data_IF_533918891319
#
_entry.id   IF_533918891319
#
_cell.length_a   1.000
_cell.length_b   1.000
_cell.length_c   1.000
_cell.angle_alpha   90.00
_cell.angle_beta   90.00
_cell.angle_gamma   90.00
#
_symmetry.space_group_name_H-M   'P 1'
#
loop_
_entity.id
_entity.type
_entity.pdbx_description
1 polymer ?
#
# COMPACT_ATOMS: atom_id res chain seq x y z
N UNK A 1 0.05 -9.41 -3.33
CA UNK A 1 1.09 -8.28 -4.30
C UNK A 1 1.77 -7.32 -3.51
N UNK A 2 2.79 -6.85 -3.43
CA UNK A 2 3.77 -6.36 -2.39
C UNK A 2 3.64 -4.61 -3.07
N UNK A 3 3.33 -3.28 -3.21
CA UNK A 3 3.49 -2.33 -3.82
C UNK A 3 4.31 -1.89 -3.29
N UNK A 4 4.79 -1.97 -2.16
CA UNK A 4 6.59 -1.52 -1.64
C UNK A 4 7.54 -2.18 -1.98
N UNK A 5 8.29 -1.56 -2.04
CA UNK A 5 10.09 -2.19 -2.57
C UNK A 5 10.47 -1.84 -0.72
N UNK A 6 10.54 -3.19 -0.35
CA UNK A 6 11.48 -3.26 1.28
C UNK A 6 12.87 -3.12 1.23
N UNK A 7 13.64 -3.51 0.23
CA UNK A 7 14.83 -3.53 0.19
C UNK A 7 15.31 -1.74 0.03
N UNK A 8 14.45 -1.07 -1.03
CA UNK A 8 14.33 0.25 -1.28
C UNK A 8 14.29 1.13 0.24
N UNK A 9 13.02 0.39 1.27
CA UNK A 9 13.00 0.76 2.48
C UNK A 9 13.90 0.86 3.66
N UNK A 10 14.65 -0.62 3.28
CA UNK A 10 15.76 -0.58 4.05
C UNK A 10 15.46 -1.43 5.41
N UNK A 11 14.15 -2.32 5.59
CA UNK A 11 13.69 -2.87 6.55
C UNK A 11 14.67 -3.72 7.91
N UNK A 12 14.79 -3.29 8.59
CA UNK A 12 15.50 -4.61 9.71
C UNK A 12 14.77 -5.05 10.51
N UNK A 13 15.95 -6.42 11.01
CA UNK A 13 15.67 -6.98 12.05
C UNK A 13 15.30 -5.80 13.26
N UNK A 14 13.93 -5.63 14.15
CA UNK A 14 13.31 -5.17 15.07
C UNK A 14 13.19 -4.11 14.75
N UNK A 15 13.41 -3.15 13.64
CA UNK A 15 12.41 -2.01 13.27
C UNK A 15 11.19 -1.83 13.61
N UNK A 16 10.72 -1.03 14.29
CA UNK A 16 9.21 -0.38 14.45
C UNK A 16 8.50 -0.03 13.41
N UNK A 17 7.61 -0.38 13.32
CA UNK A 17 6.84 -0.48 11.80
C UNK A 17 5.37 -0.20 11.80
N UNK A 18 5.07 1.25 11.10
CA UNK A 18 3.67 1.28 11.38
C UNK A 18 3.44 0.83 10.10
N UNK A 19 2.31 0.09 9.42
CA UNK A 19 1.34 0.21 8.17
C UNK A 19 0.13 0.42 8.89
N UNK A 20 -0.19 2.13 8.19
CA UNK A 20 -1.07 2.61 8.12
C UNK A 20 -2.01 2.38 6.86
N UNK A 21 -3.67 1.98 7.43
CA UNK A 21 -4.54 1.79 6.89
C UNK A 21 -4.09 0.27 5.98
N UNK A 22 -3.50 -0.73 6.77
CA UNK A 22 -2.80 -2.32 6.47
C UNK A 22 -3.49 -2.96 5.51
N UNK A 23 -5.30 -2.38 5.51
CA UNK A 23 -6.29 -3.58 4.55
C UNK A 23 -6.41 -4.52 5.42
N UNK A 24 -5.97 -5.83 4.61
CA UNK A 24 -5.61 -7.16 4.82
C UNK A 24 -4.29 -7.84 5.21
N UNK A 25 -3.11 -6.77 5.68
CA UNK A 25 -1.89 -6.85 6.27
C UNK A 25 -1.03 -7.25 5.09
N UNK A 26 -1.22 -7.14 3.49
CA UNK A 26 0.09 -7.53 3.30
C UNK A 26 1.24 -7.19 3.08
N UNK A 27 1.43 -5.70 3.28
CA UNK A 27 3.07 -5.22 3.55
C UNK A 27 3.04 -5.85 5.30
N UNK A 28 2.00 -5.83 6.31
CA UNK A 28 2.13 -5.97 7.52
C UNK A 28 2.62 -7.66 7.93
N UNK A 29 2.16 -8.57 6.73
CA UNK A 29 3.55 -9.70 6.70
C UNK A 29 4.46 -9.99 6.47
N UNK A 30 4.81 -9.38 5.46
CA UNK A 30 5.97 -9.13 5.15
C UNK A 30 7.06 -8.87 5.97
N UNK A 31 7.13 -7.53 6.63
CA UNK A 31 7.46 -6.51 7.73
C UNK A 31 7.63 -7.81 8.67
N UNK A 32 6.56 -8.39 9.27
CA UNK A 32 6.92 -9.65 9.94
C UNK A 32 7.60 -10.74 9.88
N UNK A 33 7.63 -10.94 8.54
CA UNK A 33 8.53 -11.62 7.97
C UNK A 33 10.15 -11.63 7.91
N UNK A 34 10.50 -10.08 7.89
CA UNK A 34 11.36 -9.72 7.86
C UNK A 34 12.00 -9.24 9.48
N UNK A 35 11.60 -9.68 10.43
CA UNK A 35 11.50 -9.52 11.75
C UNK A 35 11.43 -8.35 12.16
N UNK A 36 10.58 -7.53 11.40
CA UNK A 36 10.42 -6.02 12.25
C UNK A 36 9.12 -6.53 13.43
N UNK A 37 8.89 -5.50 14.09
CA UNK A 37 7.91 -5.07 15.48
C UNK A 37 6.81 -4.20 14.33
N UNK A 38 5.42 -4.88 14.28
CA UNK A 38 4.90 -4.18 13.65
C UNK A 38 3.38 -3.70 13.91
N UNK A 39 2.93 -2.58 13.91
CA UNK A 39 1.94 -1.70 13.79
C UNK A 39 0.82 -1.96 12.68
N UNK A 40 0.09 -2.67 12.61
CA UNK A 40 -1.15 -2.90 11.74
C UNK A 40 -2.30 -2.07 12.29
N UNK A 41 -2.50 -0.35 11.69
CA UNK A 41 -3.65 -0.21 12.30
C UNK A 41 -4.54 0.45 10.56
N UNK A 42 -5.91 -0.07 10.87
CA UNK A 42 -6.73 0.70 9.77
C UNK A 42 -8.01 0.85 10.45
N UNK A 43 -9.03 1.29 9.63
CA UNK A 43 -10.78 1.92 10.14
C UNK A 43 -11.26 0.51 9.78
N UNK A 44 -11.15 -0.02 8.81
CA UNK A 44 -11.89 -1.00 8.78
C UNK A 44 -12.21 -2.57 9.32
N UNK A 45 -13.17 -3.19 10.42
CA UNK A 45 -12.56 -3.79 11.31
C UNK A 45 -12.95 -5.29 10.62
N UNK A 46 -13.39 -5.00 8.98
CA UNK A 46 -13.43 -6.69 8.54
C UNK A 46 -12.11 -7.08 8.64
N UNK A 47 -11.27 -5.80 7.13
CA UNK A 47 -9.98 -5.94 7.38
C UNK A 47 -8.82 -6.32 8.39
N UNK A 48 -9.46 -5.42 9.46
CA UNK A 48 -8.15 -6.02 10.82
C UNK A 48 -8.61 -7.04 11.09
N UNK A 49 -10.08 -8.26 11.50
CA UNK A 49 -10.02 -9.27 11.24
C UNK A 49 -8.86 -10.39 10.43
N UNK A 50 -8.96 -10.10 9.54
CA UNK A 50 -8.36 -10.86 8.09
C UNK A 50 -7.30 -10.62 8.33
N UNK A 51 -6.33 -9.64 8.74
CA UNK A 51 -4.83 -8.69 9.40
C UNK A 51 -4.27 -10.12 10.33
N UNK A 52 -5.23 -9.97 11.32
CA UNK A 52 -4.91 -10.55 12.75
C UNK A 52 -4.93 -12.16 12.26
N UNK A 53 -5.43 -12.41 12.14
CA UNK A 53 -5.93 -13.82 11.76
C UNK A 53 -4.65 -14.09 10.94
N UNK A 54 -4.22 -13.68 9.85
CA UNK A 54 -2.90 -14.15 8.79
C UNK A 54 -1.87 -13.52 9.58
N UNK A 55 -1.51 -13.06 10.52
CA UNK A 55 -0.40 -12.61 11.26
C UNK A 55 -0.04 -13.93 12.11
N UNK A 56 -1.21 -13.50 13.53
CA UNK A 56 -1.19 -15.19 14.10
C UNK A 56 -0.67 -16.63 13.32
N UNK A 57 -1.39 -16.74 11.92
CA UNK A 57 -0.66 -17.73 11.46
C UNK A 57 0.39 -17.53 11.25
N UNK A 58 0.90 -16.55 10.53
CA UNK A 58 2.51 -16.89 10.33
C UNK A 58 3.69 -16.68 11.31
N UNK A 59 3.18 -15.96 12.31
CA UNK A 59 3.81 -16.29 13.58
C UNK A 59 3.92 -17.20 14.15
N UNK A 60 3.08 -18.10 14.06
CA UNK A 60 3.62 -19.90 14.39
C UNK A 60 3.87 -20.69 13.20
N UNK A 61 4.09 -20.08 11.94
CA UNK A 61 5.14 -21.08 11.09
C UNK A 61 6.35 -20.01 11.12
N UNK A 62 6.74 -19.03 11.74
CA UNK A 62 8.47 -18.26 11.85
C UNK A 62 8.40 -18.20 13.11
N UNK A 63 7.72 -18.90 14.04
CA UNK A 63 7.77 -19.12 16.14
C UNK A 63 8.51 -17.52 16.24
N UNK A 64 7.53 -16.57 15.84
CA UNK A 64 7.90 -15.49 16.01
C UNK A 64 7.10 -15.16 17.76
N UNK A 65 7.91 -14.51 18.40
CA UNK A 65 7.30 -13.53 19.57
C UNK A 65 6.16 -12.71 19.89
N UNK A 66 5.18 -13.13 20.98
CA UNK A 66 3.97 -12.82 21.01
C UNK A 66 3.86 -11.05 20.73
N UNK A 67 4.84 -10.52 20.98
CA UNK A 67 5.32 -8.64 21.41
C UNK A 67 5.92 -8.30 19.84
N UNK A 68 5.82 -9.32 18.78
CA UNK A 68 6.12 -8.42 17.60
C UNK A 68 4.99 -7.97 16.75
N UNK A 69 3.93 -7.68 17.20
CA UNK A 69 3.03 -7.17 16.42
C UNK A 69 1.80 -7.13 16.89
N UNK A 70 0.79 -5.86 16.89
CA UNK A 70 0.06 -5.18 17.08
C UNK A 70 -1.11 -4.76 16.28
N UNK A 71 -2.11 -5.01 16.08
CA UNK A 71 -3.37 -5.05 15.18
C UNK A 71 -4.40 -4.25 16.01
N UNK A 72 -4.66 -2.81 15.19
CA UNK A 72 -5.77 -2.31 16.15
C UNK A 72 -6.46 -1.49 15.09
N UNK A 73 -7.65 -1.10 15.37
CA UNK A 73 -8.34 0.25 14.65
C UNK A 73 -7.73 1.48 15.12
N UNK A 74 -7.97 1.93 14.13
CA UNK A 74 -7.31 3.75 14.05
C UNK A 74 -7.44 4.27 12.64
N UNK A 75 -7.32 5.78 12.52
CA UNK A 75 -7.31 6.69 11.91
C UNK A 75 -5.91 7.25 11.48
N UNK A 76 -5.19 7.61 10.08
CA UNK A 76 -4.48 8.12 9.61
C UNK A 76 -4.62 9.63 9.82
N UNK A 77 -5.66 10.03 10.19
CA UNK A 77 -6.17 11.77 10.73
C UNK A 77 -5.76 12.07 11.67
N UNK A 78 -6.01 10.79 12.96
CA UNK A 78 -5.02 11.07 14.56
C UNK A 78 -5.06 9.52 15.24
N UNK A 79 -3.77 9.40 14.54
CA UNK A 79 -3.42 7.87 14.91
C UNK A 79 -2.57 8.01 16.48
N UNK A 80 -3.20 6.84 16.77
CA UNK A 80 -2.90 7.08 18.73
C UNK A 80 -1.63 6.40 18.94
N UNK A 81 -0.75 7.03 18.31
CA UNK A 81 0.87 7.28 18.97
C UNK A 81 1.13 8.49 19.88
N UNK A 82 2.77 8.48 20.22
CA UNK A 82 3.41 9.31 20.89
C UNK A 82 4.20 9.73 19.44
N UNK A 83 4.15 11.16 19.55
CA UNK A 83 5.74 11.54 18.12
C UNK A 83 6.99 10.77 18.50
N UNK A 84 7.18 10.74 17.48
CA UNK A 84 9.03 9.85 17.43
C UNK A 84 8.54 8.37 17.67
N UNK A 85 7.55 7.64 17.30
CA UNK A 85 7.29 6.20 17.58
C UNK A 85 7.82 5.00 16.89
N UNK A 86 7.58 5.46 15.01
CA UNK A 86 8.00 4.62 14.29
C UNK A 86 9.67 4.77 13.97
N UNK A 87 10.12 4.10 13.30
CA UNK A 87 11.06 3.73 12.70
C UNK A 87 10.87 3.72 11.14
N UNK A 88 9.78 3.50 10.73
CA UNK A 88 9.32 2.99 9.40
C UNK A 88 7.71 3.52 9.19
N UNK A 89 7.17 3.79 8.55
CA UNK A 89 6.08 3.92 7.93
C UNK A 89 5.79 3.18 7.05
N UNK A 90 4.85 2.58 6.37
CA UNK A 90 4.09 2.18 5.15
C UNK A 90 2.68 2.78 5.00
N UNK A 91 2.36 3.63 4.00
CA UNK A 91 0.79 4.17 3.94
C UNK A 91 0.54 4.10 2.47
N UNK A 92 -0.20 2.74 2.27
CA UNK A 92 -0.19 2.12 0.96
C UNK A 92 -1.96 2.30 0.45
N UNK A 93 -2.18 2.62 -0.55
CA UNK A 93 -3.49 3.36 -1.24
C UNK A 93 -3.99 3.31 -0.09
N UNK A 94 -4.16 4.69 0.73
CA UNK A 94 -4.60 5.01 1.75
C UNK A 94 -5.01 7.01 1.18
N UNK A 95 -4.21 7.54 0.83
CA UNK A 95 -4.19 9.22 0.74
C UNK A 95 -5.75 9.62 0.05
N UNK A 96 -5.87 8.65 -1.04
CA UNK A 96 -6.76 8.81 -2.01
C UNK A 96 -8.05 8.98 -1.52
N UNK A 97 -8.19 8.17 -0.53
CA UNK A 97 -9.61 8.27 0.55
C UNK A 97 -9.96 9.16 1.50
N UNK A 98 -8.74 10.01 1.99
CA UNK A 98 -8.52 10.76 3.11
C UNK A 98 -8.98 12.35 2.29
N UNK A 99 -9.98 12.56 3.28
CA UNK A 99 -10.39 14.52 3.04
C UNK A 99 -9.50 15.19 2.76
N UNK A 100 -8.78 15.30 4.21
CA UNK A 100 -7.67 16.15 4.41
C UNK A 100 -6.55 14.91 4.59
N UNK A 101 -6.19 14.89 3.43
CA UNK A 101 -4.25 14.58 3.28
C UNK A 101 -3.30 15.15 3.84
N UNK A 102 -3.35 16.23 3.95
CA UNK A 102 -2.01 17.00 4.33
C UNK A 102 -2.35 16.86 5.59
N UNK A 103 -3.52 16.68 6.21
CA UNK A 103 -3.37 16.40 8.06
C UNK A 103 -2.69 14.98 8.07
N UNK A 104 -3.59 14.37 7.55
CA UNK A 104 -2.90 12.67 7.55
C UNK A 104 -1.54 12.92 7.26
N UNK A 105 -0.77 13.46 6.41
CA UNK A 105 0.49 13.37 5.97
C UNK A 105 1.21 14.01 7.22
N UNK A 106 1.06 15.14 7.82
CA UNK A 106 1.33 15.29 9.11
C UNK A 106 1.40 14.49 9.80
N UNK A 107 0.47 14.07 10.55
CA UNK A 107 0.29 12.75 11.64
C UNK A 107 0.98 11.77 11.46
N UNK A 108 1.50 11.10 10.28
CA UNK A 108 2.16 9.93 9.60
C UNK A 108 3.79 10.56 9.98
N UNK A 109 3.92 12.10 9.48
CA UNK A 109 5.21 12.27 10.01
C UNK A 109 5.60 12.64 11.14
N UNK A 110 4.57 13.77 12.02
CA UNK A 110 4.49 13.59 13.48
C UNK A 110 5.28 12.05 14.45
N UNK A 111 4.12 11.13 14.01
CA UNK A 111 5.12 9.51 14.84
C UNK A 111 5.96 8.91 13.99
N UNK A 112 6.50 9.80 12.90
CA UNK A 112 8.29 9.05 12.50
C UNK A 112 8.81 9.68 13.39
N UNK A 113 9.87 8.96 13.43
CA UNK A 113 11.04 9.20 14.15
C UNK A 113 11.67 10.13 13.19
N UNK A 114 13.02 10.63 13.89
CA UNK A 114 14.13 11.72 12.72
C UNK A 114 14.60 10.32 12.17
N UNK A 115 15.20 10.89 11.02
CA UNK A 115 15.58 9.64 10.00
C UNK A 115 15.03 8.79 9.75
N UNK A 116 13.86 8.52 10.27
CA UNK A 116 12.54 7.32 9.87
C UNK A 116 12.66 7.72 8.38
N UNK A 117 11.93 6.18 8.15
CA UNK A 117 11.75 6.24 6.54
C UNK A 117 10.25 6.09 6.05
N UNK A 118 9.38 6.52 5.01
CA UNK A 118 8.34 6.60 5.01
C UNK A 118 8.39 6.04 3.30
N UNK A 119 7.17 4.87 3.13
CA UNK A 119 6.68 5.04 1.53
C UNK A 119 4.91 5.07 2.07
N UNK A 120 4.92 6.68 1.12
CA UNK A 120 3.40 6.54 0.20
C UNK A 120 3.09 6.19 -1.09
N UNK A 121 1.82 5.37 -0.80
CA UNK A 121 1.21 4.69 -2.19
C UNK A 121 0.08 4.97 -2.80
N UNK A 122 0.20 5.58 -4.08
CA UNK A 122 -1.14 6.00 -4.79
C UNK A 122 -1.05 5.58 -5.63
N UNK A 123 -2.55 5.24 -6.37
CA UNK A 123 -3.14 4.94 -7.80
C UNK A 123 -2.39 5.65 -8.62
N UNK A 124 -2.02 5.46 -9.71
CA UNK A 124 -1.53 6.84 -10.88
C UNK A 124 -2.80 7.08 -11.69
N UNK A 125 -2.85 8.39 -11.87
CA UNK A 125 -3.69 8.96 -12.56
C UNK A 125 -4.44 8.62 -14.31
N UNK A 126 -3.05 7.75 -14.67
CA UNK A 126 -3.17 7.08 -15.96
C UNK A 126 -4.09 5.94 -15.48
N UNK A 127 -3.86 5.09 -14.56
CA UNK A 127 -4.94 3.89 -14.07
C UNK A 127 -6.41 4.94 -13.64
N UNK A 128 -6.46 5.69 -12.80
CA UNK A 128 -7.51 6.36 -13.07
C UNK A 128 -7.92 6.80 -14.01
N UNK A 129 -7.77 7.69 -14.88
CA UNK A 129 -8.45 7.97 -15.92
C UNK A 129 -8.53 6.77 -16.77
N UNK A 130 -8.15 5.84 -16.85
CA UNK A 130 -8.41 4.35 -17.43
C UNK A 130 -9.86 3.87 -17.22
N UNK A 131 -9.64 3.82 -15.48
CA UNK A 131 -10.58 3.39 -15.07
C UNK A 131 -11.90 4.37 -15.00
N UNK A 132 -11.89 5.08 -15.02
CA UNK A 132 -13.00 6.59 -15.24
C UNK A 132 -13.80 6.44 -16.48
N UNK A 133 -12.90 6.31 -17.53
CA UNK A 133 -13.39 6.12 -19.12
C UNK A 133 -14.47 4.68 -19.23
N UNK A 134 -13.66 3.75 -18.30
CA UNK A 134 -14.71 2.39 -18.45
C UNK A 134 -15.45 2.46 -17.61
N UNK A 135 -15.40 2.89 -16.26
CA UNK A 135 -16.66 2.28 -15.39
C UNK A 135 -16.78 3.45 -14.33
N UNK A 136 -17.95 4.40 -14.54
CA UNK A 136 -18.14 5.57 -13.72
C UNK A 136 -18.90 5.15 -12.44
N UNK A 137 -19.03 3.82 -11.93
CA UNK A 137 -19.11 3.30 -10.96
C UNK A 137 -18.09 2.71 -10.21
N UNK A 138 -17.03 3.02 -10.21
CA UNK A 138 -15.65 2.82 -9.73
C UNK A 138 -15.24 4.01 -8.37
N UNK A 139 -15.79 5.47 -9.08
CA UNK A 139 -15.86 6.51 -8.18
C UNK A 139 -16.98 7.15 -7.21
N UNK A 140 -17.77 6.22 -8.07
CA UNK A 140 -19.35 6.87 -7.33
C UNK A 140 -20.06 5.51 -6.15
N UNK A 141 -19.08 4.77 -5.83
CA UNK A 141 -18.84 3.22 -5.14
C UNK A 141 -18.20 4.10 -3.22
N UNK A 142 -19.49 3.37 -2.30
CA UNK A 142 -18.88 3.96 -0.69
C UNK A 142 -17.60 3.47 -0.73
N UNK A 143 -16.76 4.06 -0.82
CA UNK A 143 -15.20 4.44 -0.30
C UNK A 143 -14.75 3.98 -1.42
N UNK A 144 -15.01 4.65 -2.87
CA UNK A 144 -14.80 4.92 -3.71
C UNK A 144 -13.44 6.07 -3.61
N UNK A 145 -12.50 6.36 -4.26
CA UNK A 145 -11.37 7.60 -4.60
C UNK A 145 -11.68 8.88 -4.76
N UNK A 146 -11.62 10.01 -3.55
CA UNK A 146 -11.95 11.13 -3.47
C UNK A 146 -11.56 12.14 -4.36
N UNK A 147 -10.02 11.29 -4.87
CA UNK A 147 -8.87 12.45 -5.08
C UNK A 147 -7.76 11.37 -6.16
N UNK A 148 -7.15 11.88 -6.86
CA UNK A 148 -6.44 11.56 -8.20
C UNK A 148 -5.26 12.10 -7.77
N UNK A 149 -4.34 11.62 -7.85
CA UNK A 149 -2.60 12.65 -7.87
C UNK A 149 -1.73 12.55 -9.26
N UNK A 150 -1.12 13.48 -9.36
CA UNK A 150 0.09 13.76 -10.00
C UNK A 150 1.27 13.35 -8.91
N UNK A 151 1.78 12.06 -9.14
CA UNK A 151 3.24 11.95 -8.62
C UNK A 151 3.62 13.10 -7.65
N UNK A 152 4.15 14.29 -8.65
CA UNK A 152 4.52 16.08 -8.43
C UNK A 152 3.62 16.73 -6.74
N UNK A 153 2.40 16.23 -6.68
CA UNK A 153 1.53 16.90 -5.72
C UNK A 153 1.70 15.97 -4.87
N UNK A 154 1.87 14.55 -4.62
CA UNK A 154 2.47 13.96 -3.13
C UNK A 154 3.90 14.21 -3.06
N UNK A 155 4.64 14.45 -3.87
CA UNK A 155 5.99 15.21 -3.72
C UNK A 155 6.05 16.03 -3.08
N UNK A 156 5.57 17.28 -3.53
CA UNK A 156 5.14 18.56 -2.94
C UNK A 156 4.70 18.08 -1.64
N UNK A 157 3.70 17.63 -1.37
CA UNK A 157 2.84 17.40 -0.09
C UNK A 157 3.97 16.78 0.71
N UNK A 158 4.29 15.51 0.45
CA UNK A 158 5.71 15.00 1.80
C UNK A 158 6.69 15.92 1.82
N UNK A 159 6.94 16.88 1.10
CA UNK A 159 8.55 17.95 1.23
C UNK A 159 7.81 18.71 1.71
N UNK A 160 6.48 19.27 2.05
CA UNK A 160 6.34 20.86 2.74
C UNK A 160 5.88 20.06 4.30
N UNK A 161 5.45 18.73 4.13
CA UNK A 161 5.20 18.21 5.96
C UNK A 161 6.60 17.84 6.42
N UNK A 162 8.10 17.91 5.68
CA UNK A 162 9.18 17.66 6.32
C UNK A 162 9.80 16.62 6.08
N UNK A 163 9.58 16.28 5.16
CA UNK A 163 9.62 14.55 4.03
C UNK A 163 10.89 14.85 2.95
N UNK A 164 12.06 13.79 3.33
CA UNK A 164 13.32 14.34 2.11
C UNK A 164 12.70 13.09 1.08
N UNK A 165 12.37 13.67 -0.13
CA UNK A 165 12.55 12.50 -1.13
C UNK A 165 13.86 11.72 -1.20
N UNK A 166 13.42 10.43 -1.75
CA UNK A 166 14.69 9.46 -2.31
C UNK A 166 14.89 8.58 -3.26
N UNK A 167 13.75 8.32 -3.42
CA UNK A 167 12.58 7.40 -4.70
C UNK A 167 12.34 7.69 -4.76
N UNK A 168 11.92 7.26 -5.90
CA UNK A 168 10.06 6.58 -6.40
C UNK A 168 10.07 5.08 -7.31
N UNK A 169 9.13 4.84 -7.43
CA UNK A 169 8.59 3.60 -7.66
C UNK A 169 7.07 3.17 -8.42
N UNK A 170 7.06 2.40 -9.36
CA UNK A 170 6.37 2.04 -10.28
C UNK A 170 5.66 0.62 -10.15
N UNK A 171 4.36 0.73 -9.84
CA UNK A 171 4.00 -0.81 -9.72
C UNK A 171 2.96 -1.48 -10.35
N UNK A 172 2.47 -2.75 -10.48
CA UNK A 172 1.57 -3.15 -10.86
C UNK A 172 0.90 -3.11 -11.86
N UNK A 173 2.06 -3.19 -12.82
CA UNK A 173 1.07 -2.74 -14.40
C UNK A 173 0.36 -3.99 -15.21
N UNK A 174 0.66 -5.04 -14.41
CA UNK A 174 -0.19 -6.34 -15.24
C UNK A 174 -1.18 -6.58 -14.06
N UNK A 175 -1.62 -5.46 -12.65
CA UNK A 175 -3.14 -5.35 -12.47
C UNK A 175 -3.93 -3.95 -13.21
N UNK A 176 -3.31 -3.28 -13.68
CA UNK A 176 -3.88 -2.27 -14.84
C UNK A 176 -4.69 -3.24 -15.69
N UNK A 177 -4.05 -4.31 -16.24
CA UNK A 177 -4.57 -5.70 -17.36
C UNK A 177 -5.91 -5.55 -16.85
N UNK A 178 -5.49 -6.46 -15.98
CA UNK A 178 -6.88 -7.17 -15.24
C UNK A 178 -7.84 -5.99 -14.63
N UNK A 179 -7.46 -4.75 -14.12
CA UNK A 179 -9.03 -4.07 -14.27
C UNK A 179 -9.66 -3.67 -15.45
N UNK A 180 -8.79 -3.51 -16.79
CA UNK A 180 -8.92 -3.20 -17.95
C UNK A 180 -10.19 -3.94 -18.58
N UNK A 181 -9.88 -5.59 -18.17
CA UNK A 181 -10.53 -6.51 -18.35
C UNK A 181 -12.14 -6.71 -17.46
N UNK A 182 -11.67 -6.74 -16.26
CA UNK A 182 -13.46 -6.39 -15.31
C UNK A 182 -13.80 -4.83 -15.96
N UNK A 183 -13.59 -3.75 -16.37
CA UNK A 183 -14.09 -2.57 -16.88
C UNK A 183 -15.26 -2.89 -18.00
N UNK A 184 -14.69 -3.99 -18.81
CA UNK A 184 -14.99 -4.21 -20.22
C UNK A 184 -16.16 -5.23 -19.83
N UNK A 185 -15.86 -5.77 -18.94
CA UNK A 185 -16.93 -7.46 -18.23
C UNK A 185 -17.80 -6.67 -17.93
N UNK A 186 -17.91 -5.95 -16.79
CA UNK A 186 -18.50 -5.83 -15.79
C UNK A 186 -18.03 -5.84 -14.72
N UNK A 187 -18.02 -4.82 -13.98
CA UNK A 187 -17.31 -4.90 -12.21
C UNK A 187 -18.14 -5.79 -11.46
N UNK A 188 -19.31 -6.06 -11.46
CA UNK A 188 -20.50 -7.37 -10.74
C UNK A 188 -19.81 -8.84 -11.23
N UNK A 189 -19.03 -8.86 -12.86
CA UNK A 189 -18.66 -10.25 -12.97
C UNK A 189 -17.58 -11.28 -12.49
N UNK A 190 -17.34 -10.99 -11.17
CA UNK A 190 -16.52 -11.98 -10.36
C UNK A 190 -15.97 -12.85 -11.18
N UNK A 191 -17.05 -13.77 -11.69
CA UNK A 191 -16.66 -15.35 -11.89
C UNK A 191 -16.94 -15.08 -13.61
N UNK A 192 -16.48 -14.18 -14.24
CA UNK A 192 -16.30 -14.37 -15.49
C UNK A 192 -15.19 -14.62 -16.17
N UNK A 193 -14.95 -15.89 -16.88
CA UNK A 193 -14.06 -16.92 -17.19
C UNK A 193 -12.80 -16.24 -17.60
N UNK A 194 -12.76 -14.76 -18.63
CA UNK A 194 -11.35 -14.14 -18.46
C UNK A 194 -10.87 -13.86 -17.73
N UNK A 195 -11.41 -12.76 -16.59
CA UNK A 195 -11.17 -12.06 -15.19
C UNK A 195 -10.46 -13.44 -14.57
N UNK A 196 -11.02 -14.71 -14.45
CA UNK A 196 -10.33 -15.67 -13.68
C UNK A 196 -8.91 -16.46 -14.28
N UNK A 197 -9.34 -16.15 -15.52
CA UNK A 197 -8.04 -16.93 -16.10
C UNK A 197 -6.81 -16.41 -16.35
N UNK A 198 -7.26 -14.66 -16.21
CA UNK A 198 -6.48 -13.97 -15.92
C UNK A 198 -5.39 -13.88 -14.32
N UNK A 199 -6.85 -13.69 -13.64
CA UNK A 199 -5.99 -13.58 -12.46
C UNK A 199 -5.22 -14.89 -11.89
N UNK A 200 -5.63 -16.14 -12.30
CA UNK A 200 -4.67 -16.97 -12.24
C UNK A 200 -3.23 -17.00 -13.00
N UNK A 201 -3.31 -16.61 -14.28
CA UNK A 201 -2.32 -16.27 -15.29
C UNK A 201 -1.64 -14.97 -14.04
N UNK A 202 -1.57 -14.08 -13.17
CA UNK A 202 -1.45 -13.37 -12.72
C UNK A 202 -0.80 -14.18 -11.31
N UNK A 203 -1.37 -14.98 -10.68
CA UNK A 203 -0.73 -15.96 -9.44
C UNK A 203 0.27 -16.98 -10.19
N UNK A 204 0.02 -17.22 -11.12
CA UNK A 204 1.07 -18.76 -11.95
C UNK A 204 2.54 -17.31 -12.30
N UNK A 205 2.17 -16.19 -12.91
CA UNK A 205 3.39 -16.17 -13.39
C UNK A 205 4.09 -14.87 -12.51
N UNK A 206 3.49 -14.68 -11.32
CA UNK A 206 4.35 -13.54 -10.47
C UNK A 206 5.34 -14.35 -9.44
N UNK A 207 4.86 -15.56 -9.58
CA UNK A 207 6.21 -16.85 -8.51
C UNK A 207 7.29 -16.81 -9.85
N UNK A 208 7.21 -16.38 -11.23
CA UNK A 208 8.41 -16.79 -12.18
C UNK A 208 9.31 -15.59 -11.93
N UNK A 209 10.73 -15.64 -11.55
CA UNK A 209 11.64 -14.29 -12.23
C UNK A 209 11.56 -13.95 -13.11
N UNK A 210 11.27 -13.88 -14.22
CA UNK A 210 11.03 -13.78 -15.67
C UNK A 210 9.77 -13.15 -15.71
N UNK A 211 9.14 -13.38 -15.10
CA UNK A 211 7.62 -12.63 -15.11
C UNK A 211 7.66 -10.99 -14.16
N UNK A 212 8.42 -11.35 -13.24
CA UNK A 212 8.52 -9.99 -12.50
C UNK A 212 9.58 -9.57 -13.04
N UNK A 213 10.58 -8.94 -14.15
CA UNK A 213 11.28 -8.70 -14.97
C UNK A 213 10.48 -8.43 -15.92
N UNK A 214 9.45 -8.93 -16.92
CA UNK A 214 9.03 -8.28 -17.68
C UNK A 214 7.71 -7.56 -16.69
N UNK A 215 7.01 -7.49 -15.82
CA UNK A 215 6.22 -6.74 -15.65
C UNK A 215 6.79 -4.93 -14.51
N UNK A 216 8.34 -5.40 -13.99
CA UNK A 216 9.22 -4.08 -13.69
C UNK A 216 9.50 -3.38 -15.08
N UNK A 217 9.30 -3.82 -16.25
CA UNK A 217 9.84 -3.35 -17.22
C UNK A 217 8.56 -2.28 -18.05
N UNK A 218 7.29 -3.24 -17.82
CA UNK A 218 6.09 -2.55 -17.89
C UNK A 218 5.67 -1.39 -16.98
N UNK A 219 6.06 -1.81 -16.03
CA UNK A 219 5.53 -0.29 -14.68
C UNK A 219 6.10 0.51 -15.25
N UNK A 220 6.99 0.93 -15.72
CA UNK A 220 7.42 2.19 -16.80
C UNK A 220 6.50 2.56 -17.49
N UNK A 221 5.47 2.11 -18.14
CA UNK A 221 4.32 2.65 -19.24
C UNK A 221 3.25 2.30 -18.73
N UNK A 222 2.72 1.50 -17.84
CA UNK A 222 1.35 1.17 -17.45
C UNK A 222 1.01 0.91 -16.00
N UNK A 223 1.48 1.81 -15.03
CA UNK A 223 1.68 1.09 -13.68
C UNK A 223 0.67 1.83 -13.13
N UNK A 224 0.04 0.73 -12.29
CA UNK A 224 -1.05 1.24 -11.32
C UNK A 224 -0.99 1.62 -10.30
N UNK A 225 -0.09 1.73 -9.48
CA UNK A 225 0.82 2.34 -8.81
C UNK A 225 1.87 3.26 -8.74
N UNK A 226 1.85 4.21 -8.09
CA UNK A 226 3.26 4.99 -8.25
C UNK A 226 3.10 4.97 -6.04
N UNK A 227 4.65 4.96 -6.43
CA UNK A 227 5.20 4.66 -4.58
C UNK A 227 6.09 6.26 -4.56
N UNK A 228 6.52 6.53 -3.64
CA UNK A 228 7.18 7.68 -2.98
C UNK A 228 8.10 7.21 -1.83
N UNK A 229 9.50 7.48 -1.99
CA UNK A 229 10.26 7.02 -0.56
C UNK A 229 10.62 8.09 -0.29
N UNK A 230 10.49 8.30 1.00
CA UNK A 230 11.29 9.73 2.16
C UNK A 230 11.65 9.50 3.29
N UNK A 231 12.79 10.39 3.91
CA UNK A 231 12.98 10.17 4.81
C UNK A 231 12.45 11.35 5.96
N UNK A 232 12.52 11.41 6.93
CA UNK A 232 11.86 12.77 8.09
C UNK A 232 13.61 13.12 8.23
N UNK A 233 13.47 14.91 8.15
CA UNK A 233 14.93 15.67 8.55
C UNK A 233 14.72 15.67 10.04
#
# INVERSE_FOLDING_TARGET
MLTVDFDRLAVKTGDIVLDAGCGFGRHSLELLSRGAVVYSMDRDMESLRKTRYSLAMMKKELHVRDDRYLVHSGDALNPPYKDESFDLIICSEVMEHVRDDDRACRELVRVLKKNGRIAITVPTIFSEALYDILTHEYFTSPGGHIRKYFPQELAAMMARNGLVLYGVGFKHAFHTIWWLIRSVVGLHTAEHPLTAAYHEFLHLGLYSRLMRRVESFFNYFFPKSVVLYAWKK
#
